data_IF_991476393448
#
_entry.id   IF_991476393448
#
_cell.length_a   1.000
_cell.length_b   1.000
_cell.length_c   1.000
_cell.angle_alpha   90.00
_cell.angle_beta   90.00
_cell.angle_gamma   90.00
#
_symmetry.space_group_name_H-M   'P 1'
#
loop_
_entity.id
_entity.type
_entity.pdbx_description
1 polymer ?
#
# COMPACT_ATOMS: atom_id res chain seq x y z
N UNK A 1 9.75 -32.49 -2.64
CA UNK A 1 11.18 -31.74 -2.89
C UNK A 1 11.55 -30.77 -1.82
N UNK A 2 12.87 -31.09 -1.64
CA UNK A 2 13.45 -30.26 -0.45
C UNK A 2 14.32 -28.68 -1.66
N UNK A 3 13.38 -27.71 -1.08
CA UNK A 3 14.25 -26.20 -2.10
C UNK A 3 15.12 -25.70 -0.78
N UNK A 4 16.66 -25.96 -0.89
CA UNK A 4 17.65 -25.53 0.30
C UNK A 4 17.37 -24.18 -0.89
N UNK A 5 17.53 -22.69 -0.66
CA UNK A 5 17.72 -21.31 -1.18
C UNK A 5 18.70 -20.91 -0.15
N UNK A 6 19.64 -20.38 -0.86
CA UNK A 6 20.60 -20.20 -0.21
C UNK A 6 20.90 -18.59 -0.08
N UNK A 7 21.17 -18.18 1.38
CA UNK A 7 21.21 -16.58 1.63
C UNK A 7 23.14 -15.62 1.64
N UNK A 8 22.57 -15.24 0.69
CA UNK A 8 24.12 -14.20 0.68
C UNK A 8 23.96 -13.10 0.90
N UNK A 9 24.70 -13.39 2.44
CA UNK A 9 24.83 -11.99 3.04
C UNK A 9 25.92 -11.67 2.09
N UNK A 10 25.48 -10.09 2.13
CA UNK A 10 27.27 -9.26 1.68
C UNK A 10 26.89 -7.85 2.98
N UNK A 11 27.80 -7.58 3.95
CA UNK A 11 27.73 -6.30 4.67
C UNK A 11 28.98 -5.95 4.58
N UNK A 12 28.92 -4.56 4.32
CA UNK A 12 29.89 -3.49 3.82
C UNK A 12 29.86 -2.41 5.10
N UNK A 13 31.06 -3.09 5.81
CA UNK A 13 31.64 -2.10 6.64
C UNK A 13 32.24 -0.94 6.25
N UNK A 14 31.87 0.40 6.36
CA UNK A 14 32.60 1.73 6.16
C UNK A 14 33.22 2.10 7.33
N UNK A 15 34.02 2.51 8.21
CA UNK A 15 34.66 2.61 8.88
C UNK A 15 35.78 4.31 8.44
N UNK A 16 35.04 5.22 8.95
CA UNK A 16 36.08 6.22 8.55
C UNK A 16 36.29 7.30 9.99
N UNK A 17 36.81 6.51 10.77
CA UNK A 17 37.27 7.30 11.72
C UNK A 17 37.91 8.98 11.36
N UNK A 18 37.29 10.25 12.26
CA UNK A 18 38.28 11.66 12.38
C UNK A 18 38.88 11.53 13.50
N UNK A 19 39.96 11.58 14.12
CA UNK A 19 40.48 12.23 14.82
C UNK A 19 40.01 13.38 14.92
N UNK A 20 40.15 14.30 16.19
CA UNK A 20 40.09 15.58 16.76
C UNK A 20 40.21 16.06 18.12
N UNK A 21 40.91 15.97 18.79
CA UNK A 21 41.37 16.21 19.87
C UNK A 21 41.31 17.93 19.46
N UNK A 22 40.53 18.61 20.54
CA UNK A 22 39.69 19.99 21.12
C UNK A 22 40.17 20.17 22.64
N UNK A 23 40.88 20.55 22.96
CA UNK A 23 41.43 21.02 24.31
C UNK A 23 40.15 22.01 25.42
N UNK A 24 39.69 21.55 26.41
CA UNK A 24 38.68 22.55 27.59
C UNK A 24 39.15 23.77 27.16
N UNK A 25 38.51 24.76 27.48
CA UNK A 25 38.78 26.28 28.04
C UNK A 25 37.08 26.61 28.78
N UNK A 26 36.84 26.65 29.84
CA UNK A 26 36.13 27.34 30.63
C UNK A 26 35.98 28.76 30.45
N UNK A 27 35.16 29.29 30.15
CA UNK A 27 35.24 30.78 30.64
C UNK A 27 33.49 30.97 30.53
N UNK A 28 32.86 31.41 31.60
CA UNK A 28 31.57 32.33 31.72
C UNK A 28 32.00 33.80 31.61
N UNK A 29 30.63 34.31 30.86
CA UNK A 29 30.09 35.46 30.88
C UNK A 29 29.18 36.20 29.66
N UNK A 30 28.36 36.57 30.09
CA UNK A 30 27.33 37.81 29.47
C UNK A 30 26.78 37.81 28.32
N UNK A 31 25.38 37.69 28.15
CA UNK A 31 24.78 38.99 27.74
C UNK A 31 24.32 39.10 26.25
N UNK A 32 23.76 39.02 25.81
CA UNK A 32 23.07 39.37 24.23
C UNK A 32 23.48 40.90 23.90
N UNK A 33 23.16 41.13 23.08
CA UNK A 33 21.73 41.00 21.53
C UNK A 33 22.16 41.15 20.31
N UNK A 34 21.08 41.21 19.19
CA UNK A 34 21.39 40.69 18.36
C UNK A 34 21.41 41.67 16.91
N UNK A 35 21.41 40.26 15.66
CA UNK A 35 21.12 40.71 14.08
C UNK A 35 22.19 40.47 13.50
N UNK A 36 22.10 40.38 11.73
CA UNK A 36 22.64 40.52 10.77
C UNK A 36 21.77 39.96 9.59
N UNK A 37 21.39 40.74 8.42
CA UNK A 37 20.88 40.04 7.74
C UNK A 37 21.12 39.71 6.35
N UNK A 38 21.27 39.41 5.40
CA UNK A 38 21.14 38.62 4.74
C UNK A 38 22.30 38.45 3.79
N UNK A 39 23.20 37.78 3.43
CA UNK A 39 24.18 37.18 2.26
C UNK A 39 23.83 36.61 0.91
N UNK A 40 23.62 37.08 -0.70
CA UNK A 40 23.54 36.11 -1.97
C UNK A 40 24.99 35.94 -2.67
N UNK A 41 25.37 34.92 -2.66
CA UNK A 41 26.29 34.27 -3.43
C UNK A 41 26.45 33.00 -3.92
N UNK A 42 26.63 31.83 -4.80
CA UNK A 42 27.14 32.72 -5.88
C UNK A 42 27.08 31.54 -6.90
N UNK A 43 26.50 31.87 -7.98
CA UNK A 43 26.07 30.98 -9.23
C UNK A 43 28.34 29.78 -9.76
N UNK A 44 27.85 28.92 -10.09
CA UNK A 44 29.02 28.53 -11.12
C UNK A 44 28.86 26.79 -10.68
N UNK A 45 29.52 25.92 -12.02
CA UNK A 45 29.64 26.06 -13.07
C UNK A 45 29.16 25.06 -14.18
N UNK A 46 28.83 25.41 -15.31
CA UNK A 46 28.66 24.62 -16.42
C UNK A 46 29.44 23.70 -16.69
N UNK A 47 29.52 22.22 -17.00
CA UNK A 47 30.32 21.46 -17.70
C UNK A 47 29.90 20.69 -18.65
N UNK A 48 30.32 21.24 -20.08
CA UNK A 48 29.72 20.56 -21.02
C UNK A 48 30.56 18.79 -21.52
N UNK A 49 30.19 18.06 -22.03
CA UNK A 49 30.63 17.19 -23.04
C UNK A 49 31.12 16.06 -22.52
N UNK A 50 30.84 15.16 -23.53
CA UNK A 50 30.47 14.78 -24.78
C UNK A 50 29.93 13.26 -24.74
N UNK A 51 29.01 12.72 -25.94
CA UNK A 51 29.38 11.04 -26.53
C UNK A 51 28.07 10.39 -26.30
N UNK A 52 27.95 10.55 -27.84
CA UNK A 52 26.97 9.32 -28.28
C UNK A 52 26.93 8.06 -28.53
N UNK A 53 26.13 7.53 -29.38
CA UNK A 53 25.55 5.95 -28.99
C UNK A 53 26.27 4.90 -29.07
N UNK A 54 25.58 3.78 -29.40
CA UNK A 54 24.51 3.10 -30.22
C UNK A 54 23.65 2.30 -29.74
N UNK A 55 22.55 2.39 -30.35
CA UNK A 55 21.69 1.23 -30.31
C UNK A 55 21.76 0.27 -30.28
N UNK A 56 20.88 -0.47 -29.67
CA UNK A 56 21.15 -1.94 -29.34
C UNK A 56 19.20 -2.42 -29.74
N UNK A 57 18.51 -2.64 -30.52
CA UNK A 57 17.49 -3.02 -31.32
C UNK A 57 17.90 -4.84 -30.80
N UNK A 58 17.49 -5.14 -30.17
CA UNK A 58 17.44 -6.46 -29.93
C UNK A 58 16.33 -7.50 -30.41
N UNK A 59 16.27 -8.49 -31.11
CA UNK A 59 15.01 -9.03 -32.13
C UNK A 59 14.00 -9.60 -30.95
N UNK A 60 12.88 -9.46 -31.14
CA UNK A 60 11.99 -10.10 -30.47
C UNK A 60 12.05 -11.55 -30.86
N UNK A 61 11.89 -12.68 -29.55
CA UNK A 61 11.16 -14.26 -30.07
C UNK A 61 10.42 -14.14 -30.91
N UNK A 62 10.00 -14.68 -32.12
CA UNK A 62 8.90 -15.12 -32.59
C UNK A 62 8.38 -16.70 -31.90
N UNK A 63 7.61 -16.28 -31.36
CA UNK A 63 6.87 -17.64 -30.71
C UNK A 63 5.71 -18.29 -31.52
N UNK A 64 6.43 -19.70 -32.14
CA UNK A 64 5.58 -20.23 -32.65
C UNK A 64 5.02 -20.82 -32.28
N UNK A 65 3.31 -20.97 -31.82
CA UNK A 65 2.69 -22.34 -31.78
C UNK A 65 1.82 -22.80 -32.38
N UNK A 66 2.27 -24.52 -32.77
CA UNK A 66 1.65 -25.30 -34.09
C UNK A 66 0.03 -25.64 -33.52
N UNK A 67 -0.71 -25.52 -34.37
CA UNK A 67 -2.23 -26.02 -33.93
C UNK A 67 -2.03 -27.58 -33.32
N UNK A 68 -3.42 -27.72 -32.99
CA UNK A 68 -4.16 -28.82 -32.70
C UNK A 68 -5.41 -28.76 -33.18
N UNK A 69 -6.03 -29.20 -34.30
CA UNK A 69 -6.93 -29.23 -34.56
C UNK A 69 -7.86 -30.84 -34.03
N UNK A 70 -8.93 -30.89 -33.52
CA UNK A 70 -9.26 -31.95 -33.18
C UNK A 70 -10.66 -31.66 -33.12
N UNK A 71 -11.66 -32.32 -34.26
CA UNK A 71 -13.44 -32.24 -34.55
C UNK A 71 -13.92 -33.67 -33.54
N UNK A 72 -15.24 -33.08 -33.12
CA UNK A 72 -16.46 -33.92 -33.79
C UNK A 72 -16.86 -34.90 -32.16
N UNK A 73 -17.87 -35.14 -31.82
CA UNK A 73 -18.75 -35.72 -30.85
C UNK A 73 -19.82 -35.62 -30.11
N UNK A 74 -20.86 -35.57 -31.56
CA UNK A 74 -22.33 -36.10 -31.39
C UNK A 74 -22.99 -37.00 -30.14
N UNK A 75 -23.60 -36.83 -29.31
CA UNK A 75 -24.15 -38.28 -28.67
C UNK A 75 -25.78 -37.98 -28.68
N UNK A 76 -26.80 -38.80 -29.51
CA UNK A 76 -28.22 -38.38 -29.42
C UNK A 76 -28.74 -39.00 -28.20
N UNK A 77 -30.17 -38.63 -27.92
CA UNK A 77 -30.86 -39.20 -27.40
C UNK A 77 -31.09 -38.91 -25.85
N UNK A 78 -32.24 -38.25 -25.38
CA UNK A 78 -33.59 -38.23 -26.32
C UNK A 78 -34.68 -39.67 -25.04
N UNK A 79 -34.95 -38.98 -23.95
CA UNK A 79 -36.27 -39.13 -24.10
C UNK A 79 -37.15 -37.97 -22.86
N UNK A 80 -38.21 -37.61 -23.49
CA UNK A 80 -39.20 -36.58 -22.94
C UNK A 80 -40.34 -38.20 -22.59
N UNK A 81 -40.71 -37.83 -21.54
CA UNK A 81 -42.62 -37.34 -21.72
C UNK A 81 -43.18 -36.48 -20.20
N UNK A 82 -43.55 -35.41 -20.39
CA UNK A 82 -45.13 -34.55 -19.83
C UNK A 82 -45.13 -35.06 -18.51
N UNK A 83 -45.17 -34.10 -18.09
CA UNK A 83 -46.71 -33.45 -17.16
C UNK A 83 -46.59 -31.34 -16.76
N UNK A 84 -47.07 -30.97 -17.66
CA UNK A 84 -48.66 -30.48 -17.31
C UNK A 84 -48.53 -29.14 -16.31
N UNK A 85 -48.40 -28.11 -16.77
CA UNK A 85 -49.33 -26.69 -16.29
C UNK A 85 -49.13 -25.93 -14.56
N UNK A 86 -48.30 -24.97 -15.20
CA UNK A 86 -48.64 -23.67 -14.66
C UNK A 86 -47.70 -22.66 -15.51
N UNK A 87 -48.83 -21.92 -16.13
CA UNK A 87 -48.21 -20.46 -16.77
C UNK A 87 -47.55 -19.51 -15.20
N UNK A 88 -46.32 -19.79 -14.66
CA UNK A 88 -46.02 -18.54 -14.10
C UNK A 88 -45.69 -17.43 -14.84
N UNK A 89 -46.18 -16.01 -14.04
CA UNK A 89 -45.58 -15.24 -14.68
C UNK A 89 -44.23 -14.73 -15.31
N UNK A 90 -44.47 -13.94 -16.12
CA UNK A 90 -42.70 -13.28 -16.30
C UNK A 90 -42.03 -12.22 -15.17
N UNK A 91 -41.53 -12.99 -14.36
CA UNK A 91 -40.53 -12.55 -13.00
C UNK A 91 -39.70 -11.24 -13.55
N UNK A 92 -40.45 -10.22 -13.42
CA UNK A 92 -39.78 -9.15 -13.49
C UNK A 92 -37.91 -9.04 -13.29
N UNK A 93 -37.04 -8.51 -13.85
CA UNK A 93 -35.90 -8.77 -13.71
C UNK A 93 -35.33 -8.00 -12.14
N UNK A 94 -34.74 -9.24 -11.43
CA UNK A 94 -34.47 -8.79 -9.80
C UNK A 94 -33.82 -7.50 -9.64
N UNK A 95 -34.60 -6.50 -9.15
CA UNK A 95 -33.53 -5.23 -9.07
C UNK A 95 -32.34 -5.43 -8.41
N UNK A 96 -31.35 -4.43 -8.34
CA UNK A 96 -29.99 -5.08 -7.33
C UNK A 96 -30.43 -5.42 -6.09
N UNK A 97 -29.48 -6.28 -5.63
CA UNK A 97 -29.07 -6.94 -4.40
C UNK A 97 -29.03 -5.89 -3.31
N UNK A 98 -30.44 -5.76 -2.63
CA UNK A 98 -30.05 -4.74 -1.16
C UNK A 98 -29.75 -5.43 -0.16
N UNK A 99 -29.00 -6.70 0.41
CA UNK A 99 -28.60 -7.59 0.89
C UNK A 99 -27.76 -6.52 2.26
N UNK A 100 -28.64 -5.59 2.75
CA UNK A 100 -28.46 -4.93 3.26
C UNK A 100 -28.05 -5.51 5.49
N UNK A 101 -26.81 -6.39 5.38
CA UNK A 101 -26.40 -6.42 6.44
C UNK A 101 -25.34 -5.17 6.58
N UNK A 102 -25.94 -4.41 7.61
CA UNK A 102 -25.98 -3.37 8.18
C UNK A 102 -24.40 -2.95 8.47
N UNK A 103 -23.10 -2.91 7.48
CA UNK A 103 -21.71 -3.12 7.92
C UNK A 103 -21.25 -1.64 8.45
N UNK A 104 -21.38 -2.04 9.88
CA UNK A 104 -20.65 -0.81 10.44
C UNK A 104 -20.30 0.55 9.79
N UNK A 105 -20.75 1.33 9.67
CA UNK A 105 -20.51 2.78 9.30
C UNK A 105 -18.96 3.52 9.79
N UNK A 106 -17.76 2.86 9.54
CA UNK A 106 -16.84 4.46 10.05
C UNK A 106 -16.93 5.16 9.84
N UNK A 107 -16.44 6.12 10.72
CA UNK A 107 -16.50 8.23 9.82
C UNK A 107 -15.44 8.13 9.39
N UNK A 108 -15.52 9.41 8.85
CA UNK A 108 -14.81 9.75 7.79
C UNK A 108 -13.50 10.40 8.00
N UNK A 109 -13.36 10.29 9.36
CA UNK A 109 -12.21 10.29 10.33
C UNK A 109 -11.46 8.84 10.72
N UNK A 110 -12.10 7.97 11.30
CA UNK A 110 -11.85 6.97 11.77
C UNK A 110 -11.03 5.55 11.11
N UNK A 111 -9.77 5.65 11.10
CA UNK A 111 -9.68 4.35 10.47
C UNK A 111 -9.55 3.13 11.10
N UNK A 112 -10.14 1.90 10.40
CA UNK A 112 -10.22 0.73 11.36
C UNK A 112 -9.27 -0.41 10.17
N UNK A 113 -8.48 -1.61 10.75
CA UNK A 113 -7.89 -2.27 10.04
C UNK A 113 -8.97 -2.45 8.69
N UNK A 114 -10.31 -2.58 8.96
CA UNK A 114 -11.39 -2.78 7.42
C UNK A 114 -11.31 -1.80 6.98
N UNK A 115 -10.29 -0.90 7.12
CA UNK A 115 -10.97 0.69 6.20
C UNK A 115 -11.11 2.03 6.78
N UNK A 116 -11.26 3.04 6.16
CA UNK A 116 -11.67 4.13 6.41
C UNK A 116 -12.80 4.56 5.61
N UNK A 117 -14.26 4.66 6.14
CA UNK A 117 -15.52 5.80 5.05
C UNK A 117 -15.52 4.50 4.11
N UNK A 118 -15.99 5.22 2.51
CA UNK A 118 -16.27 4.25 1.66
C UNK A 118 -15.36 3.36 1.35
N UNK A 119 -14.21 3.42 1.71
CA UNK A 119 -12.93 2.83 1.54
C UNK A 119 -12.59 1.88 2.22
N UNK A 120 -13.43 0.76 1.67
CA UNK A 120 -13.27 -0.67 2.45
C UNK A 120 -12.44 -1.50 2.23
N UNK A 121 -11.71 -2.87 2.67
CA UNK A 121 -11.11 -3.63 2.27
C UNK A 121 -11.73 -4.53 1.44
N UNK A 122 -11.79 -5.40 0.43
CA UNK A 122 -12.50 -6.03 -0.39
C UNK A 122 -13.73 -5.28 -1.41
N UNK A 123 -13.63 -3.73 -1.37
CA UNK A 123 -14.59 -3.26 -2.48
C UNK A 123 -14.03 -3.02 -3.20
N UNK A 124 -14.78 -3.32 -4.66
CA UNK A 124 -14.41 -2.88 -5.78
C UNK A 124 -13.96 -1.62 -6.38
N UNK A 125 -13.04 -1.31 -7.20
CA UNK A 125 -12.07 -0.24 -7.57
C UNK A 125 -13.70 0.57 -8.49
N UNK A 126 -14.51 -0.45 -9.33
CA UNK A 126 -15.07 0.25 -10.23
C UNK A 126 -16.28 1.20 -9.63
N UNK A 127 -16.83 0.72 -8.12
CA UNK A 127 -17.57 1.16 -7.39
C UNK A 127 -17.21 2.30 -6.75
N UNK A 128 -16.14 2.23 -6.29
CA UNK A 128 -15.41 3.45 -6.08
C UNK A 128 -15.18 4.85 -6.58
N UNK A 129 -14.69 4.11 -7.97
CA UNK A 129 -14.39 5.09 -9.37
C UNK A 129 -16.27 5.46 -9.35
N UNK A 130 -17.17 5.17 -9.51
CA UNK A 130 -18.84 4.56 -10.27
C UNK A 130 -19.23 6.25 -9.04
N UNK A 131 -18.70 6.44 -8.13
CA UNK A 131 -18.98 7.36 -7.06
C UNK A 131 -18.22 8.47 -6.82
N UNK A 132 -17.39 8.58 -7.82
CA UNK A 132 -16.62 9.58 -7.80
C UNK A 132 -15.50 9.59 -6.59
N UNK A 133 -14.72 8.68 -6.20
CA UNK A 133 -14.14 8.47 -4.36
C UNK A 133 -12.45 8.30 -5.13
N UNK A 134 -12.18 8.24 -6.68
CA UNK A 134 -11.01 7.94 -6.82
C UNK A 134 -10.58 9.33 -7.98
N UNK A 135 -9.57 9.56 -7.51
CA UNK A 135 -9.11 11.04 -8.61
C UNK A 135 -7.97 10.84 -9.63
N UNK A 136 -6.97 9.77 -9.05
CA UNK A 136 -6.17 9.06 -9.52
C UNK A 136 -5.53 7.76 -9.48
N UNK A 137 -5.93 6.98 -10.67
CA UNK A 137 -5.39 5.64 -11.14
C UNK A 137 -4.22 5.03 -12.36
N UNK A 138 -4.11 4.60 -11.83
CA UNK A 138 -2.79 3.64 -12.53
C UNK A 138 -2.27 2.13 -12.32
N UNK A 139 -1.96 1.25 -12.97
CA UNK A 139 -1.93 0.17 -13.32
C UNK A 139 -0.24 -0.30 -13.12
N UNK A 140 0.09 -0.77 -11.77
CA UNK A 140 1.62 -1.33 -12.50
C UNK A 140 1.77 -2.28 -12.85
N UNK A 141 3.32 -2.30 -13.07
CA UNK A 141 4.08 -4.14 -13.89
C UNK A 141 3.67 -5.34 -12.93
N UNK A 142 2.83 -5.36 -11.71
CA UNK A 142 2.41 -6.68 -11.16
C UNK A 142 0.73 -6.32 -11.32
N UNK A 143 0.21 -5.99 -12.68
CA UNK A 143 -1.19 -5.93 -12.32
C UNK A 143 -1.63 -5.28 -11.26
N UNK A 144 -1.38 -4.61 -10.14
CA UNK A 144 -2.13 -4.24 -9.07
C UNK A 144 -2.36 -2.55 -9.89
N UNK A 145 -3.66 -2.13 -9.39
CA UNK A 145 -4.07 -0.51 -9.79
C UNK A 145 -3.57 0.17 -8.57
N UNK A 146 -3.26 1.51 -8.52
CA UNK A 146 -3.01 2.39 -7.65
C UNK A 146 -4.19 3.68 -7.64
N UNK A 147 -3.95 3.85 -6.46
CA UNK A 147 -5.00 5.15 -6.53
C UNK A 147 -5.44 6.18 -5.50
N UNK A 148 -5.87 6.90 -5.76
CA UNK A 148 -5.88 7.87 -4.74
C UNK A 148 -7.08 8.46 -3.83
N UNK A 149 -8.01 8.24 -2.87
CA UNK A 149 -9.25 8.34 -2.66
C UNK A 149 -8.93 10.02 -2.07
N UNK A 150 -10.59 10.52 -2.43
CA UNK A 150 -11.22 11.70 -1.71
C UNK A 150 -10.64 12.46 -0.60
N UNK A 151 -10.43 14.08 -0.64
CA UNK A 151 -9.81 14.84 0.19
C UNK A 151 -10.55 14.61 1.78
N UNK A 152 -11.93 14.32 1.66
CA UNK A 152 -13.15 14.31 3.11
C UNK A 152 -12.47 13.23 3.90
N UNK A 153 -11.97 12.00 3.14
CA UNK A 153 -11.41 11.23 4.05
C UNK A 153 -9.94 11.11 3.85
N UNK A 154 -9.41 12.06 3.86
CA UNK A 154 -7.72 12.00 4.07
C UNK A 154 -6.47 11.54 3.19
N UNK A 155 -7.54 11.78 1.76
CA UNK A 155 -6.89 11.27 0.58
C UNK A 155 -5.67 9.92 0.70
N UNK A 156 -6.32 8.62 1.22
CA UNK A 156 -5.78 7.72 1.07
C UNK A 156 -4.63 7.01 -0.21
N UNK A 157 -3.78 6.50 -0.06
CA UNK A 157 -3.44 5.82 -1.13
C UNK A 157 -3.89 4.38 -0.86
N UNK A 158 -4.51 4.41 -2.30
CA UNK A 158 -5.45 3.08 -2.12
C UNK A 158 -4.19 1.81 -3.12
N UNK A 159 -4.21 0.73 -2.73
CA UNK A 159 -3.79 -0.13 -3.35
C UNK A 159 -4.92 -1.68 -4.16
N UNK A 160 -5.28 -1.83 -5.01
CA UNK A 160 -5.86 -3.11 -5.72
C UNK A 160 -5.32 -3.53 -6.41
N UNK A 161 -5.91 -5.14 -5.92
CA UNK A 161 -5.93 -6.29 -6.73
C UNK A 161 -6.76 -7.24 -7.37
N UNK A 162 -7.22 -7.62 -8.48
CA UNK A 162 -8.05 -8.22 -8.68
C UNK A 162 -9.28 -7.44 -9.14
N UNK A 163 -9.24 -5.96 -9.08
CA UNK A 163 -9.76 -5.18 -9.09
C UNK A 163 -10.79 -4.83 -7.64
N UNK A 164 -9.86 -5.46 -6.57
CA UNK A 164 -10.72 -5.08 -5.17
C UNK A 164 -9.36 -4.34 -4.23
N UNK A 165 -10.34 -3.35 -3.35
CA UNK A 165 -9.48 -2.54 -2.73
C UNK A 165 -8.61 -4.10 -1.63
N UNK A 166 -7.39 -4.08 -1.87
CA UNK A 166 -6.60 -4.88 -0.48
C UNK A 166 -5.77 -3.90 0.65
N UNK A 167 -5.44 -2.81 0.43
CA UNK A 167 -4.69 -1.88 1.41
C UNK A 167 -5.36 -0.03 1.06
N UNK A 168 -4.73 -0.03 1.90
CA UNK A 168 -4.94 1.50 1.78
C UNK A 168 -3.82 2.34 2.91
N UNK A 169 -3.31 3.55 2.62
CA UNK A 169 -1.96 3.93 3.74
C UNK A 169 -2.64 5.58 3.63
N UNK A 170 -2.87 6.02 5.13
CA UNK A 170 -2.98 7.22 5.47
C UNK A 170 -1.74 7.55 6.04
N UNK A 171 -1.41 9.12 5.45
CA UNK A 171 -0.17 10.09 5.99
C UNK A 171 -0.45 11.38 6.55
N UNK A 172 -1.81 11.41 6.65
CA UNK A 172 -2.69 12.62 7.21
C UNK A 172 -2.62 12.48 8.54
N UNK A 173 -2.31 13.36 9.68
CA UNK A 173 -2.42 13.51 10.88
C UNK A 173 -4.20 14.04 11.64
N UNK A 174 -5.12 13.75 10.83
CA UNK A 174 -6.57 13.90 11.26
C UNK A 174 -6.92 12.71 11.29
N UNK A 175 -6.19 12.10 10.39
CA UNK A 175 -7.35 10.50 10.52
C UNK A 175 -6.48 9.79 11.99
N UNK A 176 -7.54 8.99 12.78
CA UNK A 176 -7.49 8.49 14.14
C UNK A 176 -7.87 7.56 13.98
N UNK A 177 -7.17 6.55 14.44
CA UNK A 177 -7.73 4.62 14.96
C UNK A 177 -8.99 5.04 16.26
N UNK A 178 -10.04 3.65 15.91
CA UNK A 178 -11.06 3.68 17.22
C UNK A 178 -9.83 4.30 18.71
N UNK A 179 -8.96 3.22 18.97
CA UNK A 179 -7.82 3.42 20.05
C UNK A 179 -7.23 4.97 20.21
N UNK A 180 -7.44 5.89 18.89
CA UNK A 180 -6.59 7.16 19.46
C UNK A 180 -5.36 7.48 18.88
N UNK A 181 -4.91 6.03 17.88
CA UNK A 181 -3.69 6.36 17.10
C UNK A 181 -3.51 7.01 16.11
N UNK A 182 -2.53 8.14 15.52
CA UNK A 182 -2.49 8.84 14.49
C UNK A 182 -1.29 9.00 14.09
N UNK A 183 -0.95 9.88 12.63
CA UNK A 183 0.65 10.00 12.32
C UNK A 183 1.43 11.19 13.43
N UNK A 184 2.19 10.88 13.63
CA UNK A 184 2.93 11.37 15.01
C UNK A 184 2.69 10.71 16.40
N UNK A 185 1.57 9.87 16.46
CA UNK A 185 1.77 8.86 17.83
C UNK A 185 2.91 8.14 18.11
N UNK A 186 3.52 8.21 18.98
CA UNK A 186 4.82 7.65 19.44
C UNK A 186 4.75 6.43 19.81
N UNK A 187 5.69 5.17 19.78
CA UNK A 187 5.78 4.08 19.48
C UNK A 187 5.16 3.44 20.95
N UNK A 188 5.74 3.67 22.14
CA UNK A 188 5.69 3.52 23.26
C UNK A 188 3.77 3.42 23.70
N UNK A 189 3.35 4.29 22.69
CA UNK A 189 1.89 4.97 22.95
C UNK A 189 0.90 4.13 21.88
N UNK A 190 1.60 3.86 20.99
CA UNK A 190 0.71 2.70 19.68
C UNK A 190 0.61 1.07 20.85
N UNK A 191 1.98 0.78 21.34
CA UNK A 191 1.97 -0.20 22.22
C UNK A 191 1.54 -0.36 23.17
N UNK A 192 1.15 0.53 23.38
CA UNK A 192 -0.20 0.73 25.31
C UNK A 192 -1.59 0.53 24.50
N UNK A 193 -2.09 1.24 23.06
CA UNK A 193 -2.87 0.93 22.61
C UNK A 193 -3.33 -0.13 22.17
N UNK A 194 -2.32 -1.02 21.44
CA UNK A 194 -2.60 -2.04 20.54
C UNK A 194 -1.66 -3.15 21.53
N UNK A 195 -1.87 -3.50 22.31
CA UNK A 195 -0.87 -4.39 22.79
C UNK A 195 -0.10 -6.35 22.22
N UNK A 196 -1.37 -6.35 21.14
CA UNK A 196 -1.69 -7.70 21.20
C UNK A 196 -0.45 -7.36 19.74
N UNK A 197 -0.06 -6.10 19.38
CA UNK A 197 0.82 -6.05 18.42
C UNK A 197 2.27 -6.61 18.09
N UNK A 198 2.70 -6.63 16.96
CA UNK A 198 4.37 -7.60 16.38
C UNK A 198 5.00 -5.90 16.05
N UNK A 199 6.16 -6.23 16.21
CA UNK A 199 7.40 -5.64 15.35
C UNK A 199 7.61 -5.96 14.37
N UNK A 200 7.37 -5.10 12.98
CA UNK A 200 7.80 -5.79 11.84
C UNK A 200 9.16 -4.85 11.26
N UNK A 201 10.25 -4.90 10.68
CA UNK A 201 11.45 -4.64 9.99
C UNK A 201 11.18 -4.79 8.30
N UNK A 202 11.15 -3.58 7.59
CA UNK A 202 11.25 -3.92 6.35
C UNK A 202 12.52 -4.41 5.77
N UNK A 203 12.63 -4.48 4.54
CA UNK A 203 14.27 -5.12 3.82
C UNK A 203 15.50 -3.65 3.90
N UNK A 204 15.13 -2.68 4.77
CA UNK A 204 16.07 -1.84 4.53
C UNK A 204 16.22 -1.71 6.38
N UNK A 205 15.08 -2.33 7.49
CA UNK A 205 15.46 -2.36 8.19
C UNK A 205 14.37 -1.26 9.29
N UNK A 206 13.65 -0.30 8.29
CA UNK A 206 12.85 0.63 8.78
C UNK A 206 11.61 0.02 9.80
N UNK A 207 11.25 0.28 10.90
CA UNK A 207 10.79 -0.20 11.75
C UNK A 207 9.09 0.04 11.33
N UNK A 208 8.49 -0.81 11.90
CA UNK A 208 7.05 -0.87 12.10
C UNK A 208 5.86 -1.75 13.19
N UNK A 209 5.04 -1.56 13.38
CA UNK A 209 4.04 -1.71 14.13
C UNK A 209 2.77 -2.91 13.92
N UNK A 210 2.88 -3.91 13.72
CA UNK A 210 1.87 -4.24 13.37
C UNK A 210 0.31 -4.83 14.23
N UNK A 211 -1.02 -4.06 14.39
CA UNK A 211 -1.68 -4.93 15.04
C UNK A 211 -3.01 -5.38 14.13
N UNK A 212 -3.04 -6.74 14.28
CA UNK A 212 -3.80 -7.66 13.54
C UNK A 212 -5.13 -8.10 14.09
N UNK A 213 -6.28 -7.12 13.60
CA UNK A 213 -7.87 -7.42 13.92
C UNK A 213 -8.39 -8.38 13.33
N UNK A 214 -8.54 -9.32 12.95
CA UNK A 214 -9.30 -10.30 12.71
C UNK A 214 -8.38 -10.72 11.19
N UNK A 215 -8.78 -10.80 9.75
CA UNK A 215 -8.58 -10.94 8.70
C UNK A 215 -7.68 -9.70 8.23
N UNK A 216 -7.82 -8.83 8.83
CA UNK A 216 -7.25 -7.38 8.73
C UNK A 216 -6.39 -7.38 9.27
N UNK A 217 -5.34 -5.98 9.69
CA UNK A 217 -4.75 -5.42 10.28
C UNK A 217 -4.53 -3.63 9.87
N UNK A 218 -3.74 -3.47 11.20
CA UNK A 218 -3.27 -1.59 11.41
C UNK A 218 -1.79 -1.89 11.04
N UNK A 219 -1.07 -1.31 10.12
CA UNK A 219 0.01 -1.28 10.19
C UNK A 219 0.90 0.50 10.45
N UNK A 220 1.57 0.26 11.62
CA UNK A 220 2.05 1.52 12.38
C UNK A 220 3.61 1.59 11.62
N UNK A 221 3.82 2.35 10.52
CA UNK A 221 5.32 2.69 9.99
C UNK A 221 5.99 3.82 10.71
N UNK A 222 7.04 3.81 10.87
CA UNK A 222 7.87 4.59 12.37
C UNK A 222 8.76 5.15 11.43
N UNK A 223 9.21 6.36 11.74
CA UNK A 223 10.25 7.24 11.75
C UNK A 223 10.45 7.93 12.91
N UNK A 224 11.65 7.60 13.42
CA UNK A 224 12.04 8.12 14.65
C UNK A 224 11.83 8.13 16.12
N UNK A 225 11.03 7.06 16.11
CA UNK A 225 10.01 6.50 16.99
C UNK A 225 8.42 6.84 16.68
N UNK A 226 7.96 7.53 15.69
CA UNK A 226 7.10 8.21 15.70
C UNK A 226 6.36 7.16 14.76
N UNK A 227 5.12 7.35 14.67
CA UNK A 227 4.41 6.85 13.15
C UNK A 227 4.00 7.99 12.40
N UNK A 228 4.66 7.63 11.10
CA UNK A 228 5.01 7.90 10.09
C UNK A 228 3.74 7.99 8.80
N UNK A 229 3.47 6.80 8.76
CA UNK A 229 2.01 6.61 8.01
C UNK A 229 1.15 5.49 8.78
N UNK A 230 -0.39 5.45 8.54
CA UNK A 230 -0.46 3.79 8.94
C UNK A 230 -1.42 3.44 7.74
N UNK A 231 -1.34 1.97 7.58
CA UNK A 231 -1.98 1.41 6.58
C UNK A 231 -3.26 0.37 7.20
N UNK A 232 -4.15 0.27 6.33
CA UNK A 232 -4.88 -0.76 6.81
C UNK A 232 -5.05 -2.09 5.39
N UNK A 233 -5.42 -3.22 5.76
CA UNK A 233 -5.20 -3.84 4.85
C UNK A 233 -5.61 -5.14 5.34
N UNK A 234 -5.81 -6.59 4.02
CA UNK A 234 -5.56 -7.70 4.83
C UNK A 234 -3.95 -8.02 5.69
N UNK A 235 -4.25 -9.15 6.58
CA UNK A 235 -2.92 -9.01 7.37
C UNK A 235 -1.91 -9.59 6.28
N UNK A 236 -1.79 -10.61 5.70
CA UNK A 236 -1.03 -10.84 5.17
C UNK A 236 -0.49 -10.02 3.77
N UNK A 237 -1.41 -9.50 2.81
CA UNK A 237 -1.03 -8.27 1.97
C UNK A 237 -0.45 -6.89 3.07
N UNK A 238 -0.60 -6.25 3.90
CA UNK A 238 0.17 -5.63 4.49
C UNK A 238 1.19 -5.52 5.08
N UNK A 239 1.69 -7.27 5.67
CA UNK A 239 2.61 -7.68 6.38
C UNK A 239 4.17 -7.70 5.12
N UNK A 240 3.14 -8.43 3.97
CA UNK A 240 4.61 -8.65 2.69
C UNK A 240 4.61 -7.59 2.10
N UNK A 241 3.15 -6.63 1.74
CA UNK A 241 4.16 -4.78 1.61
C UNK A 241 4.93 -4.34 1.92
N UNK A 242 5.32 -4.53 3.26
CA UNK A 242 5.87 -3.71 3.94
C UNK A 242 7.19 -5.19 4.06
N UNK A 243 6.95 -5.90 4.50
CA UNK A 243 8.69 -6.94 4.66
C UNK A 243 9.20 -7.17 3.44
N UNK A 244 8.37 -7.19 2.20
CA UNK A 244 9.25 -7.65 0.79
C UNK A 244 9.33 -6.55 -0.53
N UNK A 245 8.69 -5.16 -0.27
CA UNK A 245 8.72 -4.27 -1.04
C UNK A 245 7.80 -4.61 -1.82
N UNK A 246 6.86 -5.42 -1.56
CA UNK A 246 5.60 -6.59 -2.29
C UNK A 246 5.00 -5.82 -2.22
N UNK A 247 4.78 -4.64 -3.61
CA UNK A 247 3.53 -3.67 -3.31
C UNK A 247 2.31 -4.14 -4.04
N UNK A 248 2.58 -4.87 -4.45
CA UNK A 248 1.47 -6.02 -5.63
C UNK A 248 1.98 -7.90 -4.69
#
# INVERSE_FOLDING_TARGET
MRHRSTILLLAAVMAAAVAGCGKDDSSEAAQSPPGTAPGPSAAGPSASAPGRPPDSAGPAPAVTSPGATAPGGARPGGVAPVDSGRPGEPGKPGGPATGGGGRPGTSANTLTAAGIGPYRIGVAQRDLYAAGMLTKVSVSAGGCTTGTGAKKYHSPALTFRDGRLQRLRITDKAAVTPAGARVGTGLASVRKMYPNGKQLADWVGAPAWLAAEGPNALLFVLTDDKVSAIEAGAVEPVQFGFTDNQRC
#
